data_IF_711176037295
#
_entry.id   IF_711176037295
#
_cell.length_a   1.000
_cell.length_b   1.000
_cell.length_c   1.000
_cell.angle_alpha   90.00
_cell.angle_beta   90.00
_cell.angle_gamma   90.00
#
_symmetry.space_group_name_H-M   'P 1'
#
loop_
_entity.id
_entity.type
_entity.pdbx_description
1 polymer ?
#
# COMPACT_ATOMS: atom_id res chain seq x y z
N UNK A 1 -25.87 -7.13 47.39
CA UNK A 1 -25.49 -6.23 46.35
C UNK A 1 -25.01 -6.88 45.44
N UNK A 2 -25.08 -7.02 43.95
CA UNK A 2 -24.29 -7.91 42.85
C UNK A 2 -24.18 -6.94 41.96
N UNK A 3 -22.93 -6.06 41.86
CA UNK A 3 -22.62 -5.57 40.86
C UNK A 3 -22.79 -6.28 39.54
N UNK A 4 -23.44 -5.87 38.99
CA UNK A 4 -23.44 -6.59 37.53
C UNK A 4 -22.81 -5.30 36.74
N UNK A 5 -21.70 -5.79 36.37
CA UNK A 5 -20.53 -5.33 35.29
C UNK A 5 -21.54 -5.45 33.82
N UNK A 6 -21.75 -4.09 33.43
CA UNK A 6 -21.99 -4.43 32.37
C UNK A 6 -21.07 -4.00 31.21
N UNK A 7 -20.86 -5.25 30.76
CA UNK A 7 -19.97 -5.41 29.77
C UNK A 7 -20.64 -4.97 28.16
N UNK A 8 -20.52 -4.16 28.11
CA UNK A 8 -20.32 -3.24 26.39
C UNK A 8 -19.64 -3.61 26.08
N UNK A 9 -19.56 -4.81 24.99
CA UNK A 9 -19.06 -5.46 23.74
C UNK A 9 -18.60 -4.20 22.60
N UNK A 10 -17.52 -3.83 22.85
CA UNK A 10 -17.01 -2.69 22.13
C UNK A 10 -16.38 -3.25 20.34
N UNK A 11 -17.71 -2.86 19.83
CA UNK A 11 -17.24 -3.20 18.25
C UNK A 11 -16.65 -2.73 17.70
N UNK A 12 -15.17 -3.21 17.33
CA UNK A 12 -14.25 -2.17 16.85
C UNK A 12 -14.35 -2.53 14.82
N UNK A 13 -14.70 -1.62 14.42
CA UNK A 13 -14.72 -1.63 12.75
C UNK A 13 -13.37 -1.10 12.60
N UNK A 14 -12.74 -1.68 11.28
CA UNK A 14 -11.59 -1.68 10.98
C UNK A 14 -11.61 -0.79 9.64
N UNK A 15 -11.17 0.58 9.61
CA UNK A 15 -11.17 0.88 8.41
C UNK A 15 -9.95 0.88 7.43
N UNK A 16 -9.82 -0.10 6.17
CA UNK A 16 -9.30 -0.07 5.36
C UNK A 16 -8.66 0.48 4.04
N UNK A 17 -7.63 0.84 3.57
CA UNK A 17 -7.55 1.60 2.71
C UNK A 17 -8.74 1.29 1.15
N UNK A 18 -8.86 1.60 0.41
CA UNK A 18 -9.11 1.46 -0.88
C UNK A 18 -8.21 0.41 -1.67
N UNK A 19 -9.08 -0.61 -1.93
CA UNK A 19 -8.12 -1.97 -2.35
C UNK A 19 -6.89 -1.69 -3.49
N UNK A 20 -7.07 -0.85 -4.49
CA UNK A 20 -6.72 -0.54 -5.51
C UNK A 20 -5.59 -0.12 -4.82
N UNK A 21 -5.17 0.54 -3.87
CA UNK A 21 -4.09 1.45 -3.47
C UNK A 21 -3.02 0.05 -2.91
N UNK A 22 -3.73 -0.83 -2.16
CA UNK A 22 -3.01 -2.51 -1.49
C UNK A 22 -2.78 -3.38 -2.60
N UNK A 23 -2.64 -3.23 -4.04
CA UNK A 23 -2.40 -4.04 -5.08
C UNK A 23 -0.49 -3.88 -4.83
N UNK A 24 0.02 -5.51 -5.01
CA UNK A 24 1.52 -5.47 -5.31
C UNK A 24 2.04 -4.79 -5.74
N UNK A 25 2.82 -3.80 -5.25
CA UNK A 25 3.91 -2.84 -6.61
C UNK A 25 4.85 -3.93 -7.54
N UNK A 26 4.36 -3.50 -9.02
CA UNK A 26 4.90 -4.60 -10.00
C UNK A 26 6.73 -4.49 -9.75
N UNK A 27 7.52 -5.63 -9.46
CA UNK A 27 8.81 -6.05 -9.78
C UNK A 27 9.53 -6.47 -10.50
N UNK A 28 9.96 -5.94 -11.62
CA UNK A 28 10.21 -6.69 -13.22
C UNK A 28 11.79 -7.07 -12.44
N UNK A 29 11.86 -8.17 -12.77
CA UNK A 29 13.22 -9.29 -12.69
C UNK A 29 14.05 -8.97 -14.16
N UNK A 30 15.48 -8.58 -13.89
CA UNK A 30 16.34 -8.15 -14.61
C UNK A 30 16.59 -9.75 -15.47
N UNK A 31 16.76 -9.85 -16.80
CA UNK A 31 17.53 -11.14 -17.15
C UNK A 31 18.14 -10.63 -18.72
N UNK A 32 18.60 -9.39 -18.65
CA UNK A 32 19.90 -8.86 -19.49
C UNK A 32 20.49 -9.18 -19.78
N UNK A 33 21.72 -9.32 -21.04
CA UNK A 33 22.98 -9.91 -21.19
C UNK A 33 24.04 -8.94 -21.50
N UNK A 34 23.66 -7.45 -21.56
CA UNK A 34 24.41 -6.56 -22.89
C UNK A 34 23.98 -5.23 -21.13
N UNK A 35 24.89 -3.99 -21.65
CA UNK A 35 24.76 -2.56 -21.13
C UNK A 35 23.26 -2.02 -21.72
N UNK A 36 22.89 -2.69 -22.86
CA UNK A 36 21.89 -1.67 -23.57
C UNK A 36 20.84 -2.44 -22.83
N UNK A 37 20.66 -3.50 -22.95
CA UNK A 37 19.62 -4.13 -21.98
C UNK A 37 18.97 -3.81 -20.35
N UNK A 38 20.10 -3.88 -19.40
CA UNK A 38 20.26 -2.83 -18.54
C UNK A 38 20.20 -1.36 -18.63
N UNK A 39 20.36 -0.68 -19.57
CA UNK A 39 19.61 0.73 -19.62
C UNK A 39 17.84 0.59 -19.92
N UNK A 40 17.36 -0.38 -20.55
CA UNK A 40 15.47 -0.68 -20.91
C UNK A 40 15.65 -1.22 -19.98
N UNK A 41 16.10 -1.90 -18.86
CA UNK A 41 15.58 -2.60 -17.66
C UNK A 41 15.51 -1.62 -16.55
N UNK A 42 16.33 -0.56 -16.58
CA UNK A 42 16.70 1.12 -16.19
C UNK A 42 15.29 1.79 -15.88
N UNK A 43 14.70 2.16 -17.26
CA UNK A 43 13.67 2.60 -18.04
C UNK A 43 12.59 1.79 -17.07
N UNK A 44 12.58 0.78 -17.24
CA UNK A 44 11.01 0.00 -16.86
C UNK A 44 11.01 0.00 -15.44
N UNK A 45 11.98 -0.47 -14.51
CA UNK A 45 11.88 -0.45 -13.18
C UNK A 45 11.86 1.09 -12.72
N UNK A 46 12.00 2.18 -13.16
CA UNK A 46 11.54 3.28 -13.08
C UNK A 46 10.34 3.35 -12.75
N UNK A 47 9.66 3.31 -13.91
CA UNK A 47 8.08 4.03 -14.49
C UNK A 47 7.59 2.49 -12.86
N UNK A 48 7.69 1.24 -12.99
CA UNK A 48 7.17 0.48 -11.98
C UNK A 48 7.51 1.12 -10.59
N UNK A 49 8.37 1.78 -10.17
CA UNK A 49 8.58 2.36 -8.68
C UNK A 49 7.92 3.66 -9.19
N UNK A 50 7.74 4.41 -9.95
CA UNK A 50 6.86 5.53 -9.86
C UNK A 50 5.43 5.47 -9.11
N UNK A 51 4.57 4.21 -10.12
CA UNK A 51 3.68 4.27 -9.94
C UNK A 51 3.25 3.58 -8.36
N UNK A 52 4.46 2.91 -7.88
CA UNK A 52 4.39 2.29 -6.61
C UNK A 52 4.54 3.67 -5.59
N UNK A 53 4.97 4.35 -5.55
CA UNK A 53 5.81 5.69 -4.96
C UNK A 53 3.55 6.28 -4.63
N UNK A 54 3.11 6.61 -6.15
CA UNK A 54 1.78 6.81 -5.95
C UNK A 54 0.97 6.20 -5.21
N UNK A 55 0.79 4.97 -5.38
CA UNK A 55 0.19 3.87 -4.53
C UNK A 55 0.29 4.47 -2.41
N UNK A 56 1.83 4.53 -2.68
CA UNK A 56 1.58 4.40 -1.17
C UNK A 56 1.60 6.00 -0.44
N UNK A 57 1.91 6.89 -1.46
CA UNK A 57 1.30 8.52 -0.96
C UNK A 57 -0.35 8.64 -1.18
N UNK A 58 -0.71 7.73 -1.88
CA UNK A 58 -2.81 7.72 -1.81
C UNK A 58 -2.72 7.32 -0.46
N UNK A 59 -1.98 6.08 0.33
CA UNK A 59 -2.02 5.44 1.15
C UNK A 59 -2.28 6.55 2.19
N UNK A 60 -0.84 7.26 2.70
CA UNK A 60 -0.87 8.36 3.38
C UNK A 60 -1.91 9.42 3.59
N UNK A 61 -2.04 9.90 2.29
CA UNK A 61 -3.22 10.90 2.14
C UNK A 61 -4.82 10.24 2.81
N UNK A 62 -4.57 8.79 2.41
CA UNK A 62 -6.00 8.02 2.94
C UNK A 62 -6.19 8.16 4.28
N UNK A 63 -5.32 7.68 5.04
CA UNK A 63 -4.93 7.65 6.50
C UNK A 63 -5.01 9.05 7.14
N UNK A 64 -4.59 9.99 6.36
CA UNK A 64 -4.68 11.33 7.14
C UNK A 64 -6.21 11.96 7.31
N UNK A 65 -6.55 11.52 5.94
CA UNK A 65 -8.09 11.75 6.10
C UNK A 65 -8.97 11.14 6.45
N UNK A 66 -8.46 9.62 6.56
CA UNK A 66 -9.55 8.54 7.57
C UNK A 66 -9.16 8.88 9.05
N UNK A 67 -8.24 9.80 9.92
CA UNK A 67 -8.25 10.18 11.08
C UNK A 67 -8.78 11.64 11.17
N UNK A 68 -9.52 12.26 10.49
CA UNK A 68 -10.79 13.29 10.38
C UNK A 68 -12.01 12.20 10.44
#
# INVERSE_FOLDING_TARGET
MSLSGCITKTKIEYLYPPQAFLMQCERSEFSGTTYGDAIEYLVKVMGERDLCAGQVERIREWKEGASK
#
